data_IF_192276955205
#
_entry.id   IF_192276955205
#
_cell.length_a   1.000
_cell.length_b   1.000
_cell.length_c   1.000
_cell.angle_alpha   90.00
_cell.angle_beta   90.00
_cell.angle_gamma   90.00
#
_symmetry.space_group_name_H-M   'P 1'
#
loop_
_entity.id
_entity.type
_entity.pdbx_description
1 polymer ?
#
# COMPACT_ATOMS: atom_id res chain seq x y z
N UNK A 1 -7.73 -29.39 11.49
CA UNK A 1 -9.17 -28.38 10.29
C UNK A 1 -9.03 -27.57 11.01
N UNK A 2 -8.61 -26.40 9.86
CA UNK A 2 -8.81 -25.21 10.20
C UNK A 2 -10.23 -24.34 10.08
N UNK A 3 -10.56 -24.56 11.31
CA UNK A 3 -12.32 -23.60 11.34
C UNK A 3 -12.05 -22.06 10.80
N UNK A 4 -12.09 -21.53 9.61
CA UNK A 4 -12.11 -20.31 9.01
C UNK A 4 -13.55 -19.94 10.12
N UNK A 5 -13.38 -19.03 10.95
CA UNK A 5 -14.93 -18.21 11.56
C UNK A 5 -15.11 -17.40 10.25
N UNK A 6 -16.71 -17.86 9.98
CA UNK A 6 -17.65 -17.21 8.86
C UNK A 6 -17.37 -16.32 9.06
N UNK A 7 -16.97 -15.24 8.46
CA UNK A 7 -17.44 -13.94 8.78
C UNK A 7 -18.55 -13.56 7.74
N UNK A 8 -19.76 -13.22 8.39
CA UNK A 8 -20.82 -12.85 7.94
C UNK A 8 -21.00 -11.34 7.25
N UNK A 9 -21.00 -10.79 5.67
CA UNK A 9 -20.74 -10.15 5.32
C UNK A 9 -22.00 -8.85 5.34
N UNK A 10 -23.21 -9.47 5.70
CA UNK A 10 -24.64 -8.78 6.46
C UNK A 10 -24.26 -7.85 8.10
N UNK A 11 -23.62 -8.13 8.41
CA UNK A 11 -23.04 -7.43 9.52
C UNK A 11 -22.31 -6.44 9.38
N UNK A 12 -21.53 -5.83 8.16
CA UNK A 12 -20.68 -5.12 8.09
C UNK A 12 -21.79 -3.59 7.20
N UNK A 13 -21.13 -2.42 8.41
CA UNK A 13 -21.74 -1.03 7.60
C UNK A 13 -22.00 -1.45 6.16
N UNK A 14 -22.14 -0.35 5.31
CA UNK A 14 -22.63 -0.35 3.89
C UNK A 14 -21.56 -0.71 3.08
N UNK A 15 -20.25 0.69 3.78
CA UNK A 15 -19.24 0.78 3.25
C UNK A 15 -17.95 -0.46 3.28
N UNK A 16 -18.53 -0.69 4.62
CA UNK A 16 -17.30 -2.66 4.75
C UNK A 16 -17.86 -3.55 4.03
N UNK A 17 -19.33 -3.63 3.28
CA UNK A 17 -19.76 -4.64 2.38
C UNK A 17 -19.41 -4.42 1.06
N UNK A 18 -18.97 -3.02 0.51
CA UNK A 18 -18.22 -2.87 -0.68
C UNK A 18 -17.09 -2.89 -0.77
N UNK A 19 -16.24 -2.41 0.47
CA UNK A 19 -14.44 -2.57 0.36
C UNK A 19 -14.80 -4.32 0.96
N UNK A 20 -15.33 -5.10 0.97
CA UNK A 20 -14.67 -6.95 0.86
C UNK A 20 -14.39 -7.62 -0.33
N UNK A 21 -14.22 -7.05 -1.56
CA UNK A 21 -13.11 -7.13 -2.79
C UNK A 21 -11.85 -6.83 -2.05
N UNK A 22 -11.47 -5.99 -0.81
CA UNK A 22 -10.40 -5.94 -0.78
C UNK A 22 -9.27 -7.28 -0.34
N UNK A 23 -10.50 -7.62 0.53
CA UNK A 23 -9.63 -9.01 1.41
C UNK A 23 -9.48 -9.87 1.16
N UNK A 24 -9.76 -10.04 -0.42
CA UNK A 24 -9.51 -11.27 -1.09
C UNK A 24 -8.15 -12.08 -1.57
N UNK A 25 -7.51 -13.32 -1.54
CA UNK A 25 -6.95 -13.44 -1.68
C UNK A 25 -5.72 -13.25 -2.65
N UNK A 26 -5.89 -11.87 -3.07
CA UNK A 26 -5.82 -11.77 -4.35
C UNK A 26 -5.94 -10.13 -5.22
N UNK A 27 -6.33 -9.16 -4.37
CA UNK A 27 -6.78 -8.20 -4.67
C UNK A 27 -5.73 -6.98 -4.60
N UNK A 28 -4.71 -7.45 -3.64
CA UNK A 28 -3.36 -6.42 -3.98
C UNK A 28 -2.86 -6.24 -5.25
N UNK A 29 -2.66 -7.47 -6.03
CA UNK A 29 -1.99 -7.65 -7.02
C UNK A 29 -3.35 -7.14 -8.35
N UNK A 30 -4.54 -7.10 -8.12
CA UNK A 30 -5.31 -6.40 -9.32
C UNK A 30 -5.15 -5.36 -8.90
N UNK A 31 -5.05 -4.25 -7.89
CA UNK A 31 -4.68 -3.27 -7.96
C UNK A 31 -3.63 -2.24 -8.34
N UNK A 32 -2.39 -3.34 -8.11
CA UNK A 32 -1.05 -3.37 -8.72
C UNK A 32 -1.09 -2.93 -10.79
N UNK A 33 -1.68 -4.48 -10.81
CA UNK A 33 -1.96 -4.33 -12.02
C UNK A 33 -2.88 -3.57 -12.97
N UNK A 34 -4.07 -2.74 -12.19
CA UNK A 34 -4.33 -1.92 -12.28
C UNK A 34 -3.75 0.05 -12.90
N UNK A 35 -2.90 -0.35 -11.73
CA UNK A 35 -2.03 1.15 -11.63
C UNK A 35 -1.14 0.55 -12.87
N UNK A 36 -0.58 -0.76 -13.03
CA UNK A 36 0.43 -0.49 -14.55
C UNK A 36 -0.28 -0.43 -16.14
N UNK A 37 -1.84 -0.48 -15.95
CA UNK A 37 -2.67 -0.07 -17.43
C UNK A 37 -2.84 0.96 -17.24
N UNK A 38 -3.31 1.39 -16.53
CA UNK A 38 -2.89 3.30 -16.14
C UNK A 38 -1.75 3.72 -16.59
N UNK A 39 -0.92 3.23 -15.91
CA UNK A 39 0.04 3.92 -16.28
C UNK A 39 0.72 3.53 -17.77
N UNK A 40 0.14 2.40 -18.40
CA UNK A 40 0.96 1.95 -20.11
C UNK A 40 0.00 2.93 -20.61
N UNK A 41 -1.63 2.79 -20.72
CA UNK A 41 -2.61 3.91 -21.45
C UNK A 41 -2.23 4.90 -21.22
N UNK A 42 -1.60 5.86 -20.36
CA UNK A 42 -0.36 7.45 -20.15
C UNK A 42 0.21 7.16 -20.89
N UNK A 43 1.22 6.24 -21.26
CA UNK A 43 2.23 6.18 -22.03
C UNK A 43 1.99 6.21 -23.38
N UNK A 44 0.73 5.22 -23.74
CA UNK A 44 0.42 5.50 -24.81
C UNK A 44 -0.76 6.26 -25.82
N UNK A 45 -1.16 7.12 -25.01
CA UNK A 45 -1.90 8.37 -24.34
C UNK A 45 -0.61 9.63 -25.52
N UNK A 46 1.01 9.39 -24.85
CA UNK A 46 1.69 10.28 -25.06
C UNK A 46 2.12 10.47 -26.83
N UNK A 47 1.84 9.54 -26.91
CA UNK A 47 2.45 9.18 -28.49
C UNK A 47 0.67 9.52 -29.52
N UNK A 48 -0.12 9.52 -29.38
CA UNK A 48 -1.10 10.13 -29.79
C UNK A 48 -1.04 11.57 -30.13
N UNK A 49 -0.63 12.23 -29.21
CA UNK A 49 -0.41 13.86 -28.66
C UNK A 49 0.67 14.55 -29.35
N UNK A 50 0.52 15.65 -30.27
CA UNK A 50 2.12 16.08 -30.61
C UNK A 50 1.91 17.25 -29.53
N UNK A 51 3.20 17.01 -28.67
CA UNK A 51 3.52 18.41 -28.23
C UNK A 51 4.47 19.29 -28.08
N UNK A 52 3.81 20.84 -28.37
CA UNK A 52 4.89 21.72 -28.50
C UNK A 52 5.40 22.15 -27.47
N UNK A 53 6.73 21.68 -27.62
CA UNK A 53 8.06 21.49 -26.27
C UNK A 53 8.78 22.70 -26.82
N UNK A 54 9.06 23.72 -25.12
CA UNK A 54 10.20 24.74 -25.64
C UNK A 54 11.98 23.96 -25.21
N UNK A 55 11.73 22.62 -24.53
CA UNK A 55 13.10 22.21 -24.56
C UNK A 55 13.28 20.57 -25.67
N UNK A 56 14.25 20.21 -25.71
CA UNK A 56 14.58 19.59 -26.82
C UNK A 56 14.48 18.05 -26.12
N UNK A 57 14.54 17.95 -24.76
CA UNK A 57 14.24 16.60 -24.54
C UNK A 57 13.18 16.64 -24.07
N UNK A 58 12.07 17.33 -24.08
CA UNK A 58 10.31 17.09 -23.92
C UNK A 58 9.82 16.23 -24.94
N UNK A 59 10.75 16.84 -26.21
CA UNK A 59 10.07 16.47 -28.01
C UNK A 59 10.44 14.72 -27.70
N UNK A 60 10.68 14.36 -26.78
CA UNK A 60 11.23 13.23 -27.01
C UNK A 60 9.55 12.11 -26.47
N UNK A 61 8.68 11.27 -27.51
CA UNK A 61 7.81 10.70 -27.12
C UNK A 61 8.09 9.98 -25.92
N UNK A 62 6.64 9.92 -24.72
CA UNK A 62 7.21 8.94 -23.79
C UNK A 62 7.60 9.72 -22.62
N UNK A 63 8.41 10.74 -22.83
CA UNK A 63 9.51 11.18 -21.99
C UNK A 63 8.75 11.45 -20.96
N UNK A 64 7.35 12.49 -20.43
CA UNK A 64 6.54 12.54 -19.04
C UNK A 64 5.82 11.65 -18.47
N UNK A 65 5.69 10.08 -19.30
CA UNK A 65 5.22 9.03 -18.93
C UNK A 65 6.27 7.86 -18.20
N UNK A 66 7.22 8.17 -19.06
CA UNK A 66 8.75 7.48 -18.18
C UNK A 66 9.31 7.84 -17.44
N UNK A 67 9.09 9.44 -17.27
CA UNK A 67 9.95 10.57 -15.80
C UNK A 67 9.06 10.48 -14.79
N UNK A 68 7.38 10.54 -15.01
CA UNK A 68 6.43 10.57 -14.01
C UNK A 68 6.16 9.30 -13.31
N UNK A 69 6.60 8.24 -13.98
CA UNK A 69 6.76 6.68 -13.84
C UNK A 69 7.77 6.20 -12.85
N UNK A 70 8.99 6.69 -13.15
CA UNK A 70 10.37 6.67 -12.41
C UNK A 70 10.67 7.55 -11.42
N UNK A 71 10.15 8.58 -11.07
CA UNK A 71 9.93 9.47 -10.40
C UNK A 71 9.15 8.98 -9.30
N UNK A 72 7.99 8.47 -9.49
CA UNK A 72 7.13 7.89 -8.85
C UNK A 72 7.96 6.59 -7.90
N UNK A 73 8.38 5.43 -8.68
CA UNK A 73 8.48 4.72 -8.28
C UNK A 73 9.86 5.09 -7.45
N UNK A 74 10.56 6.00 -7.49
CA UNK A 74 12.10 5.72 -7.47
C UNK A 74 11.50 6.63 -5.39
N UNK A 75 10.44 7.30 -5.50
CA UNK A 75 9.77 8.16 -4.11
C UNK A 75 9.67 6.71 -3.30
N UNK A 76 9.00 5.83 -3.95
CA UNK A 76 8.45 4.68 -3.15
C UNK A 76 9.64 4.02 -2.35
N UNK A 77 10.84 3.85 -3.34
CA UNK A 77 11.97 3.29 -2.80
C UNK A 77 12.64 3.78 -1.51
N UNK A 78 12.55 4.99 -1.78
CA UNK A 78 12.73 6.00 -0.95
C UNK A 78 11.93 6.14 0.82
N UNK A 79 11.05 6.46 0.56
CA UNK A 79 10.42 5.89 1.33
C UNK A 79 10.35 4.67 1.99
N UNK A 80 10.61 4.08 1.34
CA UNK A 80 10.35 2.69 2.18
C UNK A 80 12.23 2.50 2.63
N UNK A 81 13.10 2.77 2.51
CA UNK A 81 14.74 3.07 2.43
C UNK A 81 14.80 3.73 4.28
N UNK A 82 13.62 4.72 3.87
CA UNK A 82 13.60 5.73 5.53
C UNK A 82 12.89 5.04 6.22
N UNK A 83 12.10 4.05 5.94
CA UNK A 83 11.23 3.49 6.54
C UNK A 83 12.20 2.36 7.92
N UNK A 84 12.97 1.39 7.35
CA UNK A 84 14.22 0.85 7.56
C UNK A 84 15.45 1.66 9.33
N UNK A 85 15.15 3.06 8.61
CA UNK A 85 16.11 3.57 9.56
C UNK A 85 15.18 3.90 10.69
N UNK A 86 14.08 5.04 10.67
CA UNK A 86 13.14 5.10 11.17
C UNK A 86 12.28 4.46 11.82
N UNK A 87 12.03 3.20 11.93
CA UNK A 87 11.29 2.05 12.45
C UNK A 87 12.14 1.25 13.56
N UNK A 88 11.64 1.71 15.07
CA UNK A 88 12.09 1.18 15.76
C UNK A 88 11.65 -0.24 16.54
N UNK A 89 11.71 -0.31 17.75
CA UNK A 89 11.46 -1.53 18.20
C UNK A 89 10.41 -1.77 19.01
N UNK A 90 9.46 -2.41 19.34
CA UNK A 90 7.98 -1.92 19.86
C UNK A 90 8.31 -1.92 21.40
N UNK A 91 9.17 -2.56 22.00
CA UNK A 91 10.12 -2.23 22.99
C UNK A 91 10.85 -1.14 23.38
N UNK A 92 10.89 -0.52 22.71
CA UNK A 92 12.03 0.54 22.95
C UNK A 92 11.83 1.85 24.05
N UNK A 93 10.22 1.74 23.70
CA UNK A 93 10.17 2.99 24.87
C UNK A 93 9.54 2.45 26.38
N UNK A 94 9.13 0.93 26.05
CA UNK A 94 8.53 0.37 27.15
C UNK A 94 9.49 0.71 28.74
N UNK A 95 10.76 0.67 28.81
CA UNK A 95 11.81 1.35 30.13
C UNK A 95 11.51 2.53 30.83
N UNK A 96 11.02 3.67 29.53
CA UNK A 96 10.59 4.94 30.22
C UNK A 96 9.25 5.39 30.68
N UNK A 97 8.50 4.40 29.80
CA UNK A 97 7.13 4.52 29.62
C UNK A 97 6.11 4.60 31.17
N UNK A 98 5.31 6.14 31.56
CA UNK A 98 5.02 5.71 32.94
C UNK A 98 4.21 4.95 33.17
N UNK A 99 3.03 4.21 31.85
CA UNK A 99 2.63 2.83 32.35
C UNK A 99 2.92 2.15 32.12
N UNK A 100 4.14 1.40 32.45
CA UNK A 100 4.93 0.25 32.28
C UNK A 100 4.64 -0.92 33.54
N UNK A 101 3.06 -0.66 33.57
CA UNK A 101 2.57 -1.73 34.76
C UNK A 101 2.43 -2.92 34.05
N UNK A 102 2.73 -4.42 34.18
CA UNK A 102 1.96 -5.31 33.53
C UNK A 102 0.56 -5.20 33.67
N UNK A 103 -0.02 -5.28 31.85
CA UNK A 103 -1.28 -4.81 31.38
C UNK A 103 -2.17 -6.33 32.13
N UNK A 104 -3.11 -6.12 32.77
CA UNK A 104 -4.10 -7.06 33.06
C UNK A 104 -4.36 -8.55 32.67
N UNK A 105 -4.14 -9.39 33.01
CA UNK A 105 -4.14 -10.67 32.19
C UNK A 105 -5.66 -11.34 31.93
N UNK A 106 -6.34 -10.84 32.44
CA UNK A 106 -7.88 -10.97 32.48
C UNK A 106 -8.46 -9.81 31.56
N UNK A 107 -7.82 -8.99 30.85
CA UNK A 107 -8.44 -8.02 29.73
C UNK A 107 -7.62 -8.16 28.75
N UNK A 108 -6.26 -9.22 28.59
CA UNK A 108 -5.57 -9.45 27.20
C UNK A 108 -6.07 -10.85 26.84
N UNK A 109 -6.65 -10.45 25.66
CA UNK A 109 -7.54 -11.39 24.66
C UNK A 109 -6.61 -11.96 23.58
N UNK A 110 -6.01 -13.14 24.28
CA UNK A 110 -4.47 -13.40 23.87
C UNK A 110 -4.91 -14.82 22.88
N UNK A 111 -5.47 -14.27 21.52
CA UNK A 111 -5.56 -15.09 20.66
C UNK A 111 -4.07 -15.91 19.83
N UNK A 112 -3.78 -17.02 20.76
CA UNK A 112 -3.49 -17.23 20.42
C UNK A 112 -2.99 -18.14 18.89
N UNK A 113 -2.42 -17.58 18.12
CA UNK A 113 -1.97 -17.96 16.65
C UNK A 113 -0.60 -19.09 16.45
N UNK A 114 -1.27 -20.26 17.01
CA UNK A 114 -0.66 -20.82 16.76
C UNK A 114 -0.94 -22.07 14.77
N UNK A 115 -0.02 -21.83 14.16
CA UNK A 115 -0.38 -22.26 12.94
C UNK A 115 -1.24 -21.79 11.90
#
# INVERSE_FOLDING_TARGET
MRKTTQDNPDKYPALGRAFMWVDRPGAPKLIVYGLYILCAGLFAADFLYHKHTYLVVEEIPGFYALFGGLVSAALIIVATGMRAILKRDESYYAPNDVEAEPYPEDQLDRVRYDD
#
